data_IF_314949552107
#
_entry.id   IF_314949552107
#
_cell.length_a   1.000
_cell.length_b   1.000
_cell.length_c   1.000
_cell.angle_alpha   90.00
_cell.angle_beta   90.00
_cell.angle_gamma   90.00
#
_symmetry.space_group_name_H-M   'P 1'
#
loop_
_entity.id
_entity.type
_entity.pdbx_description
1 polymer ?
#
# COMPACT_ATOMS: atom_id res chain seq x y z
N UNK A 1 5.55 9.42 -1.55
CA UNK A 1 5.55 7.61 -1.45
C UNK A 1 7.04 7.55 -0.64
N UNK A 2 7.99 8.04 -1.34
CA UNK A 2 9.34 7.40 -0.57
C UNK A 2 9.32 8.00 0.79
N UNK A 3 8.93 8.58 1.27
CA UNK A 3 8.80 8.87 2.57
C UNK A 3 8.47 8.11 3.70
N UNK A 4 7.04 7.05 3.26
CA UNK A 4 6.61 5.92 4.13
C UNK A 4 7.21 4.88 3.49
N UNK A 5 7.98 4.45 2.54
CA UNK A 5 8.97 3.78 2.54
C UNK A 5 10.80 3.88 3.89
N UNK A 6 10.95 4.83 3.78
CA UNK A 6 11.74 5.51 4.63
C UNK A 6 11.67 5.04 5.92
N UNK A 7 10.10 5.68 6.29
CA UNK A 7 9.76 5.34 7.83
C UNK A 7 9.09 3.73 8.03
N UNK A 8 9.35 3.31 7.20
CA UNK A 8 8.83 1.72 7.65
C UNK A 8 10.02 0.77 7.62
N UNK A 9 11.17 1.22 6.72
CA UNK A 9 12.54 0.81 6.81
C UNK A 9 13.00 0.97 8.49
N UNK A 10 13.08 2.56 9.05
CA UNK A 10 13.48 2.53 10.35
C UNK A 10 13.03 2.08 11.42
N UNK A 11 11.58 1.61 10.86
CA UNK A 11 10.73 0.87 12.11
C UNK A 11 10.39 -0.44 11.87
N UNK A 12 11.33 -1.23 11.11
CA UNK A 12 11.45 -2.54 10.94
C UNK A 12 9.40 -3.34 10.69
N UNK A 13 8.48 -2.36 10.38
CA UNK A 13 7.53 -2.82 10.00
C UNK A 13 7.34 -3.47 8.59
N UNK A 14 6.67 -4.68 9.36
CA UNK A 14 6.11 -6.52 8.43
C UNK A 14 5.58 -5.98 7.15
N UNK A 15 4.85 -4.90 7.62
CA UNK A 15 4.36 -4.40 5.70
C UNK A 15 2.77 -3.30 6.26
N UNK A 16 3.37 -2.96 4.97
CA UNK A 16 2.74 -1.52 4.51
C UNK A 16 0.68 -1.48 3.72
N UNK A 17 -0.04 -1.34 3.76
CA UNK A 17 -0.98 -1.40 3.37
C UNK A 17 -1.53 -0.33 2.37
N UNK A 18 -2.14 -0.09 1.76
CA UNK A 18 -2.57 1.17 0.89
C UNK A 18 -4.04 1.23 0.05
N UNK A 19 -4.88 1.46 0.89
CA UNK A 19 -6.51 1.52 0.87
C UNK A 19 -6.84 2.85 -0.08
N UNK A 20 -7.70 2.15 -1.17
CA UNK A 20 -8.52 3.98 -1.81
C UNK A 20 -9.45 3.61 -2.68
N UNK A 21 -10.53 4.27 -2.70
CA UNK A 21 -11.76 4.59 -3.41
C UNK A 21 -11.36 3.49 -5.04
N UNK A 22 -12.57 2.46 -5.24
CA UNK A 22 -12.00 2.13 -6.31
C UNK A 22 -13.16 3.00 -7.59
N UNK A 23 -13.01 4.15 -7.58
CA UNK A 23 -13.62 5.03 -8.41
C UNK A 23 -12.12 6.39 -8.21
N UNK A 24 -11.49 6.09 -7.97
CA UNK A 24 -9.93 6.83 -7.55
C UNK A 24 -9.05 6.37 -8.36
N UNK A 25 -9.37 6.61 -9.49
CA UNK A 25 -8.30 6.07 -10.59
C UNK A 25 -6.97 6.64 -10.48
N UNK A 26 -6.74 8.03 -10.09
CA UNK A 26 -6.02 8.80 -10.00
C UNK A 26 -4.73 8.17 -8.60
N UNK A 27 -5.25 7.56 -7.49
CA UNK A 27 -4.46 7.48 -6.30
C UNK A 27 -4.32 6.11 -6.62
N UNK A 28 -4.60 4.82 -7.75
CA UNK A 28 -4.78 4.00 -7.90
C UNK A 28 -3.45 3.89 -8.89
N UNK A 29 -3.71 4.97 -9.70
CA UNK A 29 -2.23 4.74 -10.98
C UNK A 29 -1.34 5.13 -10.19
N UNK A 30 -0.99 5.73 -8.88
CA UNK A 30 -0.04 5.99 -7.71
C UNK A 30 0.53 4.46 -6.88
N UNK A 31 -0.05 4.26 -6.79
CA UNK A 31 0.20 3.14 -6.37
C UNK A 31 -0.10 2.12 -7.00
N UNK A 32 -0.45 1.61 -7.80
CA UNK A 32 0.12 0.97 -9.25
C UNK A 32 1.84 0.52 -9.35
N UNK A 33 1.83 2.12 -8.99
CA UNK A 33 3.59 2.21 -9.26
C UNK A 33 4.27 1.41 -8.11
N UNK A 34 3.88 0.93 -7.03
CA UNK A 34 4.27 0.79 -5.57
C UNK A 34 3.99 -0.66 -4.53
N UNK A 35 2.81 -1.18 -5.11
CA UNK A 35 1.97 -1.72 -4.76
C UNK A 35 1.30 -2.77 -5.53
N UNK A 36 0.96 -4.24 -5.38
CA UNK A 36 0.00 -5.09 -6.59
C UNK A 36 -1.52 -4.75 -6.14
N UNK A 37 -2.89 -4.32 -6.44
CA UNK A 37 -3.91 -4.03 -6.11
C UNK A 37 -3.87 -5.77 -5.70
N UNK A 38 -4.07 -5.86 -4.60
CA UNK A 38 -4.76 -7.89 -4.07
C UNK A 38 -5.92 -7.91 -4.43
N UNK A 39 -7.04 -6.86 -3.80
CA UNK A 39 -8.54 -6.60 -4.01
C UNK A 39 -8.73 -8.00 -2.78
N UNK A 40 -8.53 -8.31 -2.02
CA UNK A 40 -8.97 -9.34 -0.99
C UNK A 40 -8.66 -8.91 0.39
N UNK A 41 -10.03 -9.65 1.70
CA UNK A 41 -9.67 -9.94 2.62
C UNK A 41 -8.76 -10.80 3.18
N UNK A 42 -8.25 -10.33 4.37
CA UNK A 42 -6.70 -11.17 4.98
C UNK A 42 -7.22 -11.16 6.10
N UNK A 43 -6.83 -12.61 6.06
CA UNK A 43 -6.66 -13.55 7.80
C UNK A 43 -5.60 -13.76 7.78
N UNK A 44 -4.58 -13.95 8.99
CA UNK A 44 -3.74 -14.56 9.36
C UNK A 44 -3.87 -14.77 11.13
N UNK A 45 -2.41 -15.60 10.87
CA UNK A 45 -2.03 -16.69 12.27
C UNK A 45 -1.31 -15.51 13.15
#
# INVERSE_FOLDING_TARGET
>A
IEHVKMHTEKRACDRVYWLTHQDNLVAQQLYNKVAKKTGFIQYRA
#
